data_IF_809607105181
#
_entry.id   IF_809607105181
#
_cell.length_a   1.000
_cell.length_b   1.000
_cell.length_c   1.000
_cell.angle_alpha   90.00
_cell.angle_beta   90.00
_cell.angle_gamma   90.00
#
_symmetry.space_group_name_H-M   'P 1'
#
loop_
_entity.id
_entity.type
_entity.pdbx_description
1 polymer ?
#
# COMPACT_ATOMS: atom_id res chain seq x y z
N UNK A 1 -10.38 12.92 62.02
CA UNK A 1 -10.74 13.41 60.95
C UNK A 1 -9.35 13.87 59.85
N UNK A 2 -9.39 12.95 58.87
CA UNK A 2 -9.67 13.05 57.47
C UNK A 2 -7.93 13.75 56.77
N UNK A 3 -6.83 13.08 56.73
CA UNK A 3 -5.54 13.43 55.93
C UNK A 3 -6.03 12.27 54.53
N UNK A 4 -6.40 12.23 53.95
CA UNK A 4 -6.75 11.04 52.96
C UNK A 4 -7.16 11.86 51.49
N UNK A 5 -7.68 13.09 51.66
CA UNK A 5 -8.39 13.33 49.80
C UNK A 5 -7.39 13.98 49.05
N UNK A 6 -6.33 14.62 49.72
CA UNK A 6 -4.94 15.09 48.60
C UNK A 6 -4.24 14.86 47.98
N UNK A 7 -4.06 13.53 48.53
CA UNK A 7 -3.35 12.23 47.19
C UNK A 7 -4.29 12.03 46.44
N UNK A 8 -5.94 11.46 46.75
CA UNK A 8 -6.93 11.08 45.75
C UNK A 8 -6.85 11.74 44.48
N UNK A 9 -7.28 13.02 44.37
CA UNK A 9 -7.54 14.04 44.26
C UNK A 9 -6.18 14.01 42.76
N UNK A 10 -5.13 14.18 43.30
CA UNK A 10 -4.20 14.10 42.41
C UNK A 10 -3.92 13.13 41.32
N UNK A 11 -3.74 11.93 41.30
CA UNK A 11 -3.90 10.65 40.97
C UNK A 11 -5.25 11.03 40.15
N UNK A 12 -6.23 11.54 40.29
CA UNK A 12 -7.37 11.70 39.48
C UNK A 12 -7.36 12.51 38.71
N UNK A 13 -6.72 13.72 38.92
CA UNK A 13 -6.78 14.60 38.01
C UNK A 13 -5.87 14.34 36.92
N UNK A 14 -4.14 13.57 37.23
CA UNK A 14 -3.31 13.12 36.01
C UNK A 14 -3.92 12.44 34.59
N UNK A 15 -5.62 11.44 35.41
CA UNK A 15 -6.13 10.92 34.36
C UNK A 15 -7.05 11.58 33.33
N UNK A 16 -7.10 12.40 33.75
CA UNK A 16 -8.07 13.67 33.37
C UNK A 16 -7.62 14.43 32.31
N UNK A 17 -6.01 14.66 31.88
CA UNK A 17 -5.40 15.30 30.90
C UNK A 17 -4.74 14.46 29.94
N UNK A 18 -4.89 13.07 29.76
CA UNK A 18 -4.42 12.54 27.88
C UNK A 18 -5.26 13.35 27.31
N UNK A 19 -4.90 14.26 26.57
CA UNK A 19 -5.65 14.21 25.23
C UNK A 19 -5.87 13.13 24.87
N UNK A 20 -6.94 12.71 24.08
CA UNK A 20 -7.47 11.89 23.06
C UNK A 20 -6.68 12.16 22.19
N UNK A 21 -5.11 11.27 22.24
CA UNK A 21 -5.27 10.92 20.97
C UNK A 21 -6.00 10.12 20.79
N UNK A 22 -7.20 10.26 20.07
CA UNK A 22 -7.80 10.27 18.68
C UNK A 22 -6.36 9.84 17.83
N UNK A 23 -5.71 8.30 17.62
CA UNK A 23 -4.98 8.29 16.39
C UNK A 23 -6.21 8.42 15.28
N UNK A 24 -6.49 10.30 14.90
CA UNK A 24 -7.38 9.58 13.48
C UNK A 24 -6.73 8.20 12.65
N UNK A 25 -7.05 6.82 12.68
CA UNK A 25 -7.42 6.32 11.55
C UNK A 25 -8.06 6.92 10.40
N UNK A 26 -7.01 7.67 9.69
CA UNK A 26 -7.70 7.95 8.34
C UNK A 26 -8.32 7.31 7.49
N UNK A 27 -9.50 7.71 7.05
CA UNK A 27 -10.00 6.20 6.47
C UNK A 27 -9.32 6.27 4.96
N UNK A 28 -8.36 4.63 4.99
CA UNK A 28 -7.97 3.89 4.19
C UNK A 28 -9.32 3.55 3.04
N UNK A 29 -8.74 3.68 1.98
CA UNK A 29 -9.53 3.07 0.81
C UNK A 29 -9.26 1.89 0.67
N UNK A 30 -10.40 1.26 1.11
CA UNK A 30 -10.53 -0.34 1.32
C UNK A 30 -10.73 -0.94 -0.30
N UNK A 31 -9.43 -1.26 -0.85
CA UNK A 31 -9.50 -2.13 -2.50
C UNK A 31 -9.84 -3.37 -2.07
N UNK A 32 -9.94 -4.09 -3.19
CA UNK A 32 -10.63 -5.87 -2.66
C UNK A 32 -9.05 -6.58 -2.63
N UNK A 33 -8.56 -7.15 -1.32
CA UNK A 33 -7.47 -8.05 -1.15
C UNK A 33 -8.23 -9.08 -1.45
N UNK A 34 -8.72 -9.73 -2.29
CA UNK A 34 -9.25 -11.34 -2.37
C UNK A 34 -8.93 -11.88 -3.71
N UNK A 35 -8.47 -12.83 -3.80
CA UNK A 35 -8.18 -13.40 -5.47
C UNK A 35 -9.14 -14.16 -6.09
N UNK A 36 -10.04 -13.20 -6.16
CA UNK A 36 -11.60 -13.88 -6.96
C UNK A 36 -11.59 -13.46 -8.46
N UNK A 37 -12.24 -14.24 -9.43
CA UNK A 37 -12.76 -13.48 -10.19
C UNK A 37 -13.63 -12.59 -10.84
N UNK A 38 -12.65 -11.44 -11.30
CA UNK A 38 -13.84 -10.20 -11.62
C UNK A 38 -14.28 -10.19 -13.01
N UNK A 39 -15.69 -10.20 -13.13
CA UNK A 39 -16.18 -10.16 -14.17
C UNK A 39 -16.08 -8.72 -15.06
N UNK A 40 -16.04 -8.55 -16.21
CA UNK A 40 -15.86 -7.06 -16.57
C UNK A 40 -17.47 -6.38 -16.32
N UNK A 41 -18.55 -6.69 -16.04
CA UNK A 41 -19.36 -6.17 -15.05
C UNK A 41 -18.93 -5.49 -13.89
N UNK A 42 -18.06 -6.25 -12.95
CA UNK A 42 -17.66 -5.87 -11.36
C UNK A 42 -16.74 -5.09 -11.97
N UNK A 43 -15.60 -5.19 -12.48
CA UNK A 43 -14.54 -4.06 -13.02
C UNK A 43 -15.28 -2.67 -13.30
N UNK A 44 -16.39 -2.28 -14.07
CA UNK A 44 -17.19 -1.04 -14.09
C UNK A 44 -18.00 -0.73 -12.64
N UNK A 45 -18.07 -1.56 -11.97
CA UNK A 45 -18.30 -0.76 -10.69
C UNK A 45 -17.33 -0.52 -9.79
N UNK A 46 -16.12 -0.70 -10.12
CA UNK A 46 -14.79 -0.20 -9.11
C UNK A 46 -14.98 1.48 -9.46
N UNK A 47 -14.76 1.59 -8.15
CA UNK A 47 -15.16 3.50 -8.26
C UNK A 47 -13.84 4.38 -8.38
N UNK A 48 -12.37 3.74 -8.30
CA UNK A 48 -11.40 4.11 -7.89
C UNK A 48 -10.71 4.16 -9.32
N UNK A 49 -11.34 3.22 -10.32
CA UNK A 49 -10.74 3.04 -11.60
C UNK A 49 -11.50 3.15 -12.81
N UNK A 50 -10.94 4.34 -13.27
CA UNK A 50 -11.13 4.49 -14.49
C UNK A 50 -10.74 3.69 -16.15
N UNK A 51 -11.76 3.36 -17.00
CA UNK A 51 -11.48 2.68 -18.30
C UNK A 51 -12.01 3.68 -19.16
N UNK A 52 -10.74 3.37 -20.19
CA UNK A 52 -10.81 4.13 -21.44
C UNK A 52 -10.03 3.05 -22.43
N UNK A 53 -10.97 3.82 -23.65
CA UNK A 53 -11.24 2.76 -25.11
C UNK A 53 -9.83 3.11 -25.54
N UNK A 54 -8.81 2.65 -25.98
CA UNK A 54 -8.07 2.93 -26.81
C UNK A 54 -8.28 3.21 -28.61
N UNK A 55 -7.41 3.93 -29.11
CA UNK A 55 -7.24 4.04 -30.89
C UNK A 55 -7.05 2.56 -31.32
N UNK A 56 -6.59 1.69 -30.54
CA UNK A 56 -6.04 0.42 -31.58
C UNK A 56 -6.92 -0.79 -30.91
N UNK A 57 -8.07 -0.56 -30.48
CA UNK A 57 -9.27 -1.33 -29.59
C UNK A 57 -8.42 -2.30 -28.14
N UNK A 58 -7.35 -1.36 -27.83
CA UNK A 58 -7.30 -1.99 -26.34
C UNK A 58 -8.10 -1.24 -25.60
N UNK A 59 -8.28 -2.00 -24.16
CA UNK A 59 -8.64 -1.31 -23.05
C UNK A 59 -7.85 -0.61 -21.55
N UNK A 60 -7.74 0.46 -21.80
CA UNK A 60 -6.72 1.23 -21.12
C UNK A 60 -7.75 1.26 -19.16
N UNK A 61 -7.18 0.80 -18.25
CA UNK A 61 -7.38 1.02 -17.23
C UNK A 61 -6.30 1.65 -16.22
N UNK A 62 -6.97 3.13 -15.61
CA UNK A 62 -6.13 4.07 -14.19
C UNK A 62 -6.61 3.90 -13.35
N UNK A 63 -5.86 4.08 -12.26
CA UNK A 63 -6.14 4.16 -10.74
C UNK A 63 -6.79 6.22 -11.23
N UNK A 64 -7.91 6.32 -10.08
CA UNK A 64 -7.93 7.55 -9.61
C UNK A 64 -7.96 7.96 -8.13
N UNK A 65 -7.22 6.93 -7.30
CA UNK A 65 -6.60 7.25 -5.93
C UNK A 65 -5.55 8.05 -5.98
N UNK A 66 -6.03 9.20 -5.18
CA UNK A 66 -4.46 10.23 -5.01
C UNK A 66 -3.40 9.13 -4.01
N UNK A 67 -2.67 8.48 -4.32
CA UNK A 67 -1.73 7.93 -3.43
C UNK A 67 -1.03 8.47 -2.84
N UNK A 68 -0.71 8.92 -1.08
CA UNK A 68 0.41 8.94 -0.15
C UNK A 68 1.46 7.99 0.17
N UNK A 69 2.44 8.39 -0.65
CA UNK A 69 3.37 7.21 -0.71
C UNK A 69 4.75 7.51 0.33
N UNK A 70 5.12 7.24 1.44
CA UNK A 70 6.62 6.77 2.14
C UNK A 70 7.38 6.03 1.75
N UNK A 71 8.31 6.40 1.07
CA UNK A 71 10.06 5.67 0.83
C UNK A 71 10.43 5.10 2.59
N UNK A 72 10.20 4.08 2.78
CA UNK A 72 11.29 3.99 3.89
C UNK A 72 12.16 2.50 3.84
N UNK A 73 13.20 2.47 4.68
CA UNK A 73 14.16 1.46 4.94
C UNK A 73 14.07 1.01 6.65
N UNK A 74 13.87 -0.33 6.06
CA UNK A 74 13.60 -1.34 7.53
C UNK A 74 14.94 -1.86 7.10
N UNK A 75 15.79 -1.67 8.42
CA UNK A 75 16.86 -2.57 7.92
C UNK A 75 17.74 -1.90 7.06
N UNK A 76 17.91 -2.98 5.87
CA UNK A 76 18.61 -2.65 4.33
C UNK A 76 17.60 -2.77 3.86
N UNK A 77 16.15 -3.28 3.90
CA UNK A 77 15.48 -3.31 2.93
C UNK A 77 14.56 -2.29 3.10
N UNK A 78 14.41 -1.88 1.75
CA UNK A 78 13.21 -0.87 0.90
C UNK A 78 11.72 -0.98 0.59
N UNK A 79 11.06 -0.68 1.45
CA UNK A 79 9.60 -0.78 1.13
C UNK A 79 9.15 0.32 1.17
N UNK A 80 8.11 0.43 0.38
CA UNK A 80 7.18 1.46 0.11
C UNK A 80 5.86 1.60 0.62
N UNK A 81 5.29 2.16 1.93
CA UNK A 81 4.01 2.53 2.55
C UNK A 81 3.13 3.03 2.07
N UNK A 82 1.88 2.72 1.57
CA UNK A 82 0.61 3.81 0.80
C UNK A 82 -0.11 3.73 2.26
N UNK A 83 -0.47 5.33 2.58
CA UNK A 83 -0.95 5.64 3.48
C UNK A 83 -2.53 5.75 2.99
N UNK A 84 -2.44 5.96 1.52
CA UNK A 84 -4.07 5.71 1.38
C UNK A 84 -5.15 4.60 1.12
N UNK A 85 -3.96 3.85 1.31
CA UNK A 85 -4.77 1.88 1.06
C UNK A 85 -4.41 1.57 2.23
N UNK A 86 -3.34 1.43 3.17
CA UNK A 86 -3.18 0.64 3.70
C UNK A 86 -2.08 -0.30 3.19
N UNK A 87 -1.73 -0.48 2.31
CA UNK A 87 -0.72 -1.51 1.74
C UNK A 87 0.72 -0.90 1.64
N UNK A 88 1.73 -2.31 1.83
CA UNK A 88 3.18 -1.79 2.05
C UNK A 88 3.19 -2.27 0.53
N UNK A 89 4.34 -2.05 -0.03
CA UNK A 89 5.15 -2.30 -1.27
C UNK A 89 6.45 -2.65 -1.39
N UNK A 90 6.89 -3.71 -2.46
CA UNK A 90 8.28 -4.44 -1.90
C UNK A 90 8.93 -3.02 -2.89
N UNK A 91 9.86 -2.18 -2.45
CA UNK A 91 10.32 -0.84 -3.32
C UNK A 91 10.81 -1.04 -5.18
N UNK A 92 11.41 -2.38 -4.99
CA UNK A 92 12.60 -2.52 -6.39
C UNK A 92 11.57 -3.77 -7.20
N UNK A 93 10.04 -4.43 -6.81
CA UNK A 93 9.75 -4.96 -7.38
C UNK A 93 10.71 -6.39 -8.15
N UNK A 94 10.77 -7.12 -8.81
CA UNK A 94 11.82 -7.93 -9.86
C UNK A 94 12.39 -6.99 -10.81
N UNK A 95 13.79 -7.30 -10.78
CA UNK A 95 14.55 -6.32 -11.69
C UNK A 95 14.15 -6.94 -13.39
N UNK A 96 13.91 -8.43 -13.40
CA UNK A 96 13.35 -9.02 -14.97
C UNK A 96 11.84 -9.63 -14.90
N UNK A 97 11.13 -9.68 -16.20
CA UNK A 97 10.30 -9.90 -16.25
C UNK A 97 9.89 -11.39 -15.84
N UNK A 98 9.15 -11.54 -14.97
CA UNK A 98 9.08 -13.31 -14.27
C UNK A 98 7.65 -13.76 -14.47
N UNK A 99 7.74 -15.74 -15.05
CA UNK A 99 6.71 -16.16 -15.08
C UNK A 99 5.99 -16.43 -14.26
N UNK A 100 4.66 -16.87 -13.72
CA UNK A 100 4.43 -16.54 -12.94
C UNK A 100 4.55 -17.66 -11.54
N UNK A 101 5.04 -19.14 -11.99
CA UNK A 101 5.91 -20.20 -11.35
C UNK A 101 6.76 -19.47 -10.64
N UNK A 102 8.04 -18.19 -11.30
CA UNK A 102 8.88 -18.52 -10.66
C UNK A 102 8.59 -17.21 -9.82
N UNK A 103 7.78 -16.39 -9.93
CA UNK A 103 7.39 -15.13 -8.42
C UNK A 103 6.54 -15.99 -7.62
N UNK A 104 5.74 -16.71 -7.60
CA UNK A 104 5.76 -18.07 -6.85
C UNK A 104 7.00 -17.94 -5.78
N UNK A 105 7.90 -18.84 -6.50
CA UNK A 105 9.01 -19.29 -5.71
C UNK A 105 10.00 -18.26 -5.21
N UNK A 106 10.12 -17.08 -5.93
CA UNK A 106 10.80 -16.13 -5.20
C UNK A 106 9.88 -15.31 -3.85
N UNK A 107 8.56 -14.96 -3.84
CA UNK A 107 8.16 -14.76 -2.99
C UNK A 107 7.75 -15.43 -1.61
N UNK A 108 8.07 -17.13 -2.03
CA UNK A 108 8.25 -18.38 -0.83
C UNK A 108 9.79 -18.06 0.04
N UNK A 109 10.68 -17.04 -0.59
CA UNK A 109 11.85 -16.94 -1.12
C UNK A 109 11.84 -15.94 0.30
N UNK A 110 11.32 -14.72 -0.36
CA UNK A 110 11.34 -13.24 0.39
C UNK A 110 10.11 -13.64 2.17
N UNK A 111 9.39 -14.55 1.88
CA UNK A 111 9.33 -14.75 3.19
C UNK A 111 9.62 -15.99 4.18
N UNK A 112 10.81 -16.32 3.72
CA UNK A 112 11.15 -17.41 4.31
C UNK A 112 12.37 -16.11 5.32
N UNK A 113 13.15 -15.36 4.38
CA UNK A 113 13.60 -14.85 4.72
C UNK A 113 13.57 -13.58 5.64
N UNK A 114 12.35 -12.81 6.07
CA UNK A 114 11.91 -12.20 6.11
C UNK A 114 11.80 -10.48 6.10
N UNK A 115 12.00 -10.33 4.46
CA UNK A 115 11.89 -8.85 4.07
C UNK A 115 11.61 -8.00 4.65
N UNK A 116 12.34 -7.19 4.97
CA UNK A 116 12.03 -6.00 6.25
C UNK A 116 11.28 -6.26 7.44
N UNK A 117 11.63 -7.69 8.25
CA UNK A 117 10.48 -8.08 9.20
C UNK A 117 9.20 -8.66 8.88
N UNK A 118 9.01 -9.08 7.20
CA UNK A 118 7.85 -9.69 7.18
C UNK A 118 7.53 -10.85 6.47
N UNK A 119 7.18 -11.49 6.77
CA UNK A 119 7.11 -12.90 6.56
C UNK A 119 5.27 -13.31 5.34
N UNK A 120 4.77 -12.56 5.14
CA UNK A 120 3.32 -12.40 4.68
C UNK A 120 3.21 -11.45 3.43
N UNK A 121 4.68 -11.50 2.33
CA UNK A 121 4.44 -10.62 1.12
C UNK A 121 3.71 -11.59 0.00
N UNK A 122 3.02 -10.90 -0.79
CA UNK A 122 1.82 -11.98 -1.44
C UNK A 122 2.18 -10.56 -2.61
N UNK A 123 1.81 -11.44 -4.21
CA UNK A 123 1.10 -10.70 -5.12
C UNK A 123 0.29 -9.87 -4.97
N UNK A 124 0.19 -8.97 -5.57
CA UNK A 124 -0.65 -7.89 -5.21
C UNK A 124 -2.06 -8.83 -6.14
N UNK A 125 -3.31 -7.89 -6.25
CA UNK A 125 -4.73 -8.86 -6.80
C UNK A 125 -4.77 -8.24 -7.31
N UNK A 126 -6.37 -8.15 -8.46
CA UNK A 126 -6.20 -7.60 -9.68
C UNK A 126 -6.73 -5.69 -9.24
N UNK A 127 -7.27 -5.37 -8.46
CA UNK A 127 -7.37 -4.36 -7.66
C UNK A 127 -6.37 -3.42 -6.89
N UNK A 128 -5.44 -3.90 -6.45
CA UNK A 128 -4.23 -3.63 -5.86
C UNK A 128 -3.02 -3.31 -7.19
N UNK A 129 -3.40 -4.12 -7.94
CA UNK A 129 -2.38 -3.43 -8.93
C UNK A 129 -3.10 -2.63 -10.12
N UNK A 130 -3.92 -2.65 -10.34
CA UNK A 130 -4.49 -1.82 -11.14
C UNK A 130 -4.82 -0.06 -10.69
N UNK A 131 -4.32 -0.21 -9.67
CA UNK A 131 -4.33 1.19 -8.54
C UNK A 131 -3.20 1.58 -8.56
N UNK A 132 -2.41 0.66 -8.95
CA UNK A 132 -0.69 1.53 -9.00
C UNK A 132 -0.71 2.16 -10.33
N UNK A 133 -1.75 1.92 -11.55
CA UNK A 133 -2.02 2.44 -12.89
C UNK A 133 -2.56 3.95 -12.97
N UNK A 134 -1.40 3.89 -13.78
CA UNK A 134 -1.23 5.96 -14.17
C UNK A 134 -2.18 6.11 -15.24
N UNK A 135 -2.35 7.26 -15.63
CA UNK A 135 -3.29 7.61 -16.69
C UNK A 135 -2.42 8.32 -18.47
N UNK A 136 -1.39 8.52 -17.85
CA UNK A 136 -0.21 9.13 -18.72
C UNK A 136 1.16 8.40 -18.38
N UNK A 137 2.04 8.06 -19.21
CA UNK A 137 2.90 8.00 -19.32
C UNK A 137 4.04 8.70 -18.05
N UNK A 138 4.76 8.43 -17.11
CA UNK A 138 5.37 9.23 -16.40
C UNK A 138 6.86 8.37 -16.31
N UNK A 139 8.24 9.01 -17.06
CA UNK A 139 9.52 8.67 -17.29
C UNK A 139 9.09 7.13 -18.24
N UNK A 140 8.15 7.03 -18.83
CA UNK A 140 8.32 5.96 -19.89
C UNK A 140 7.20 4.97 -19.22
N UNK A 141 6.57 4.85 -18.33
CA UNK A 141 5.95 3.50 -17.70
C UNK A 141 4.62 4.50 -16.90
N UNK A 142 3.60 3.77 -16.82
CA UNK A 142 2.15 3.56 -16.83
C UNK A 142 1.72 3.43 -15.11
N UNK A 143 2.92 3.60 -14.68
CA UNK A 143 2.62 3.29 -12.70
C UNK A 143 2.67 4.63 -12.01
N UNK A 144 2.29 4.50 -11.19
CA UNK A 144 2.02 5.75 -10.01
C UNK A 144 3.40 5.58 -9.35
N UNK A 145 4.19 6.50 -9.28
CA UNK A 145 5.86 6.46 -9.22
C UNK A 145 6.02 6.92 -6.99
N UNK A 146 6.19 5.85 -6.50
CA UNK A 146 7.09 5.87 -5.52
C UNK A 146 8.37 4.74 -5.95
N UNK A 147 7.59 3.98 -6.36
CA UNK A 147 8.43 2.30 -6.81
C UNK A 147 9.58 1.95 -7.93
N UNK A 148 10.02 3.34 -8.87
CA UNK A 148 11.00 3.66 -9.48
C UNK A 148 12.21 3.65 -8.69
N UNK A 149 12.97 2.73 -9.13
CA UNK A 149 14.61 2.49 -8.66
C UNK A 149 15.01 4.00 -9.47
N UNK A 150 15.79 4.33 -8.43
CA UNK A 150 16.98 5.57 -9.21
C UNK A 150 17.77 4.61 -9.48
N UNK A 151 17.90 4.41 -10.89
CA UNK A 151 19.47 4.00 -11.56
C UNK A 151 19.17 4.89 -12.62
N UNK A 152 20.27 5.93 -12.70
CA UNK A 152 21.63 5.73 -13.14
C UNK A 152 22.37 7.18 -12.49
N UNK A 153 23.77 6.61 -11.90
CA UNK A 153 24.91 7.57 -11.42
C UNK A 153 26.03 6.52 -11.44
N UNK A 154 26.51 6.59 -12.55
CA UNK A 154 27.71 6.41 -12.83
C UNK A 154 28.80 5.69 -11.70
#
# INVERSE_FOLDING_TARGET
>A
MKRYLLHALIVSFVFFLMPDIHSAEEPYITIRSSYTNISVSQVRLMHNIVMSRGHENGMFAHSTINHSYEKKHIDEDGVVIDHTTGLMWHQSGSSKYMKYKKSKEWLEGLNRNGYAGYHDWRLPTVEEATSLLESSKREGRYIDQPLVIDNVGS
#
